data_IF_546516654114
#
_entry.id   IF_546516654114
#
_cell.length_a   1.000
_cell.length_b   1.000
_cell.length_c   1.000
_cell.angle_alpha   90.00
_cell.angle_beta   90.00
_cell.angle_gamma   90.00
#
_symmetry.space_group_name_H-M   'P 1'
#
loop_
_entity.id
_entity.type
_entity.pdbx_description
1 polymer ?
#
# COMPACT_ATOMS: atom_id res chain seq x y z
N UNK A 1 8.33 14.46 -23.35
CA UNK A 1 8.33 14.20 -21.86
C UNK A 1 8.80 12.30 -22.06
N UNK A 2 9.09 11.07 -21.33
CA UNK A 2 9.77 10.00 -22.10
C UNK A 2 8.75 9.06 -21.33
N UNK A 3 8.13 7.95 -21.86
CA UNK A 3 7.55 6.72 -21.14
C UNK A 3 7.45 7.15 -19.73
N UNK A 4 8.29 6.60 -19.24
CA UNK A 4 8.57 6.94 -17.45
C UNK A 4 8.16 7.67 -16.95
N UNK A 5 7.90 9.35 -17.51
CA UNK A 5 7.30 10.50 -16.75
C UNK A 5 5.68 10.02 -17.31
N UNK A 6 5.17 10.02 -18.42
CA UNK A 6 4.01 9.71 -18.77
C UNK A 6 3.26 9.09 -17.78
N UNK A 7 3.68 7.61 -17.60
CA UNK A 7 3.39 6.52 -16.21
C UNK A 7 2.78 7.02 -15.41
N UNK A 8 4.41 7.79 -14.90
CA UNK A 8 3.97 9.14 -13.29
C UNK A 8 2.61 9.56 -13.06
N UNK A 9 2.80 10.23 -14.63
CA UNK A 9 1.46 11.45 -14.54
C UNK A 9 0.81 10.05 -14.45
N UNK A 10 0.13 9.33 -15.62
CA UNK A 10 -1.32 8.91 -15.20
C UNK A 10 -1.66 8.20 -14.05
N UNK A 11 -0.92 7.54 -13.50
CA UNK A 11 -1.24 6.88 -11.77
C UNK A 11 -0.89 8.13 -11.16
N UNK A 12 -0.58 9.61 -11.56
CA UNK A 12 -0.77 10.49 -10.11
C UNK A 12 -2.09 10.89 -11.02
N UNK A 13 -2.93 10.93 -11.86
CA UNK A 13 -4.34 11.33 -11.98
C UNK A 13 -5.15 10.10 -11.62
N UNK A 14 -5.16 9.08 -11.31
CA UNK A 14 -5.11 7.95 -11.34
C UNK A 14 -5.84 7.78 -9.03
N UNK A 15 -4.53 8.29 -8.73
CA UNK A 15 -4.59 8.48 -7.27
C UNK A 15 -5.82 9.66 -6.58
N UNK A 16 -5.97 10.21 -7.56
CA UNK A 16 -6.01 11.87 -7.83
C UNK A 16 -7.76 11.82 -8.00
N UNK A 17 -8.09 10.34 -8.41
CA UNK A 17 -9.68 10.47 -8.71
C UNK A 17 -9.97 10.89 -10.11
N UNK A 18 -8.86 11.59 -10.70
CA UNK A 18 -9.24 11.95 -12.39
C UNK A 18 -8.84 11.15 -13.42
N UNK A 19 -8.42 10.07 -13.44
CA UNK A 19 -8.04 9.38 -14.73
C UNK A 19 -9.81 8.32 -15.25
N UNK A 20 -10.64 8.18 -14.35
CA UNK A 20 -11.86 7.49 -14.43
C UNK A 20 -13.24 8.57 -14.35
N UNK A 21 -14.44 8.52 -14.98
CA UNK A 21 -15.42 9.34 -14.38
C UNK A 21 -15.94 8.58 -13.15
N UNK A 22 -16.61 9.27 -12.20
CA UNK A 22 -16.70 9.07 -10.62
C UNK A 22 -18.23 8.42 -11.43
N UNK A 23 -18.77 7.42 -10.39
CA UNK A 23 -19.74 7.22 -11.23
C UNK A 23 -20.86 7.21 -9.83
N UNK A 24 -21.96 7.70 -9.57
CA UNK A 24 -23.00 8.03 -8.83
C UNK A 24 -23.47 6.98 -7.75
N UNK A 25 -23.47 5.33 -8.50
CA UNK A 25 -23.77 4.03 -8.07
C UNK A 25 -22.79 3.83 -7.34
N UNK A 26 -21.64 3.98 -7.28
CA UNK A 26 -20.69 3.30 -6.54
C UNK A 26 -20.86 3.71 -5.31
N UNK A 27 -20.49 2.54 -4.22
CA UNK A 27 -20.90 2.57 -2.83
C UNK A 27 -19.79 3.59 -2.09
N UNK A 28 -19.80 4.27 -1.37
CA UNK A 28 -19.33 5.56 -0.86
C UNK A 28 -17.92 5.00 -0.60
N UNK A 29 -16.54 5.03 -0.11
CA UNK A 29 -15.38 4.84 0.94
C UNK A 29 -15.97 4.47 2.14
N UNK A 30 -16.81 5.59 2.44
CA UNK A 30 -17.30 5.60 3.52
C UNK A 30 -17.52 4.35 4.46
N UNK A 31 -18.40 3.61 3.28
CA UNK A 31 -19.05 2.56 3.70
C UNK A 31 -18.03 1.32 3.90
N UNK A 32 -17.11 1.20 3.13
CA UNK A 32 -16.04 0.08 3.10
C UNK A 32 -15.02 0.22 4.64
N UNK A 33 -15.21 1.89 4.95
CA UNK A 33 -14.38 1.68 6.42
C UNK A 33 -15.63 1.41 7.49
N UNK A 34 -16.66 1.63 7.35
CA UNK A 34 -17.49 0.86 8.30
C UNK A 34 -17.22 -0.10 8.31
N UNK A 35 -17.23 -1.62 7.48
CA UNK A 35 -17.45 -2.75 7.31
C UNK A 35 -16.28 -3.23 7.52
N UNK A 36 -14.56 -2.59 7.60
CA UNK A 36 -13.86 -2.60 8.44
C UNK A 36 -13.61 -2.80 9.52
N UNK A 37 -14.00 -1.65 10.17
CA UNK A 37 -14.14 -1.19 11.57
C UNK A 37 -15.34 -2.47 12.76
N UNK A 38 -16.30 -2.86 11.66
CA UNK A 38 -17.26 -3.72 12.47
C UNK A 38 -15.93 -5.15 12.48
N UNK A 39 -15.43 -5.63 11.31
CA UNK A 39 -14.66 -6.80 11.25
C UNK A 39 -13.78 -6.67 12.13
N UNK A 40 -12.92 -5.98 12.48
CA UNK A 40 -11.85 -5.41 13.04
C UNK A 40 -12.16 -5.84 14.33
N UNK A 41 -13.26 -5.05 14.98
CA UNK A 41 -14.33 -5.28 16.17
C UNK A 41 -14.70 -6.78 16.31
N UNK A 42 -14.96 -7.45 15.41
CA UNK A 42 -15.63 -8.56 15.65
C UNK A 42 -14.20 -9.89 15.68
N UNK A 43 -13.35 -9.95 15.17
CA UNK A 43 -11.81 -10.23 15.05
C UNK A 43 -11.40 -10.21 16.76
N UNK A 44 -11.55 -9.05 17.23
CA UNK A 44 -10.89 -8.26 18.47
C UNK A 44 -11.53 -9.19 19.27
N UNK A 45 -12.96 -9.49 19.51
CA UNK A 45 -13.86 -9.85 20.79
C UNK A 45 -13.69 -11.38 20.39
N UNK A 46 -13.03 -12.06 19.46
CA UNK A 46 -12.88 -13.49 18.96
C UNK A 46 -11.62 -14.04 19.56
N UNK A 47 -10.74 -12.67 20.30
CA UNK A 47 -9.48 -12.94 20.64
C UNK A 47 -8.39 -13.31 19.23
N UNK A 48 -9.00 -13.03 17.98
CA UNK A 48 -8.11 -13.14 16.95
C UNK A 48 -7.04 -12.02 16.88
N UNK A 49 -7.31 -10.52 16.92
CA UNK A 49 -6.86 -9.82 17.00
C UNK A 49 -6.88 -8.89 18.30
N UNK A 50 -5.74 -8.65 18.26
CA UNK A 50 -5.36 -7.49 19.79
C UNK A 50 -6.09 -6.08 19.73
N UNK A 51 -6.41 -5.84 20.55
CA UNK A 51 -7.03 -4.20 21.16
C UNK A 51 -6.21 -3.30 20.40
N UNK A 52 -5.34 -3.37 20.36
CA UNK A 52 -4.35 -2.23 19.76
C UNK A 52 -4.20 -1.91 18.16
N UNK A 53 -5.18 -3.15 17.75
CA UNK A 53 -5.11 -3.39 16.11
C UNK A 53 -6.73 -2.53 15.79
N UNK A 54 -7.35 -2.29 16.51
CA UNK A 54 -7.86 -1.17 16.91
C UNK A 54 -8.01 0.36 16.24
N UNK A 55 -7.63 0.89 15.01
CA UNK A 55 -7.69 2.40 15.39
C UNK A 55 -8.79 2.97 15.42
N UNK A 56 -7.78 3.94 16.51
CA UNK A 56 -9.41 5.20 17.18
C UNK A 56 -9.29 6.31 15.85
N UNK A 57 -8.29 6.34 15.19
CA UNK A 57 -8.20 7.34 13.92
C UNK A 57 -9.65 7.24 13.14
N UNK A 58 -10.05 8.72 12.88
CA UNK A 58 -11.33 8.75 11.89
C UNK A 58 -11.07 10.44 11.18
N UNK A 59 -10.81 9.86 9.94
CA UNK A 59 -10.90 11.68 9.20
C UNK A 59 -11.79 12.11 8.69
N UNK A 60 -12.27 12.95 8.86
CA UNK A 60 -13.25 13.66 8.52
C UNK A 60 -13.13 15.41 7.77
N UNK A 61 -13.95 15.52 6.50
CA UNK A 61 -14.21 17.25 6.57
C UNK A 61 -15.21 17.64 7.20
N UNK A 62 -14.36 18.73 8.18
CA UNK A 62 -15.31 19.72 9.00
C UNK A 62 -16.12 20.95 8.10
N UNK A 63 -17.66 21.27 8.65
CA UNK A 63 -18.38 22.38 7.91
C UNK A 63 -17.55 23.74 7.61
N UNK A 64 -16.15 23.69 8.10
CA UNK A 64 -15.12 25.09 7.51
C UNK A 64 -14.97 24.23 6.35
N UNK A 65 -14.99 23.24 5.80
CA UNK A 65 -14.12 22.47 4.65
C UNK A 65 -12.58 21.89 4.96
N UNK A 66 -12.33 21.78 6.16
CA UNK A 66 -11.00 21.56 6.08
C UNK A 66 -10.84 20.13 6.68
N UNK A 67 -9.78 19.68 6.67
CA UNK A 67 -9.88 18.19 7.23
C UNK A 67 -9.21 17.92 8.65
N UNK A 68 -10.25 17.21 9.63
CA UNK A 68 -9.72 16.98 10.69
C UNK A 68 -9.57 15.59 11.16
N UNK A 69 -8.69 15.22 12.11
CA UNK A 69 -8.13 13.93 12.29
C UNK A 69 -8.67 13.44 13.92
N UNK A 70 -9.77 12.81 14.52
CA UNK A 70 -10.66 12.48 15.43
C UNK A 70 -9.52 11.12 16.02
N UNK A 71 -8.80 11.06 17.08
CA UNK A 71 -8.13 9.74 17.46
C UNK A 71 -8.34 10.01 18.91
N UNK A 72 -9.23 8.93 19.37
CA UNK A 72 -10.12 9.30 20.58
C UNK A 72 -11.05 10.30 20.98
N UNK A 73 -10.68 11.20 21.78
CA UNK A 73 -11.26 12.41 22.24
C UNK A 73 -10.68 13.33 21.65
N UNK A 74 -9.53 13.47 20.91
CA UNK A 74 -8.58 14.64 20.84
C UNK A 74 -8.96 14.42 18.94
N UNK A 75 -9.25 15.78 18.95
CA UNK A 75 -9.57 16.26 17.42
C UNK A 75 -8.46 17.59 16.62
N UNK A 76 -7.86 16.72 15.65
CA UNK A 76 -6.60 17.81 15.08
C UNK A 76 -7.37 18.41 14.18
N UNK A 77 -6.90 19.57 13.12
CA UNK A 77 -6.70 19.92 12.32
C UNK A 77 -5.79 19.55 11.46
N UNK A 78 -5.83 18.42 10.64
CA UNK A 78 -4.73 17.95 9.42
C UNK A 78 -5.01 18.47 7.93
N UNK A 79 -5.07 19.66 8.06
CA UNK A 79 -5.86 20.21 6.18
C UNK A 79 -4.33 20.39 5.45
N UNK A 80 -3.69 20.89 6.11
CA UNK A 80 -1.96 20.93 5.58
C UNK A 80 -0.89 20.07 5.44
N UNK A 81 -1.65 18.87 5.83
CA UNK A 81 -1.21 17.30 5.54
C UNK A 81 -1.62 16.56 4.30
N UNK A 82 -3.06 17.18 4.14
CA UNK A 82 -3.55 17.11 2.83
C UNK A 82 -2.71 16.97 1.73
N UNK A 83 -2.48 16.33 0.65
CA UNK A 83 -1.43 16.88 -0.27
C UNK A 83 -2.45 16.99 -1.88
N UNK A 84 -3.67 16.50 -1.66
CA UNK A 84 -4.61 17.08 -3.20
C UNK A 84 -5.72 16.82 -2.53
N UNK A 85 -6.70 17.09 -3.34
CA UNK A 85 -8.19 17.17 -3.32
C UNK A 85 -8.39 16.29 -3.75
N UNK A 86 -9.52 15.12 -3.26
CA UNK A 86 -9.90 13.96 -3.55
C UNK A 86 -11.64 14.00 -3.81
N UNK A 87 -12.40 13.24 -4.85
CA UNK A 87 -13.58 12.91 -4.51
C UNK A 87 -14.23 12.93 -3.87
N UNK A 88 -15.97 13.28 -3.43
CA UNK A 88 -16.15 12.97 -2.44
C UNK A 88 -16.72 11.99 -1.89
N UNK A 89 -17.22 10.98 -3.05
CA UNK A 89 -16.78 9.56 -2.50
C UNK A 89 -15.78 9.08 -1.68
N UNK A 90 -14.58 9.34 -2.01
CA UNK A 90 -13.84 9.02 -1.60
C UNK A 90 -12.96 9.49 -0.35
N UNK A 91 -12.41 8.24 0.49
CA UNK A 91 -11.85 9.33 1.93
C UNK A 91 -10.41 9.24 1.83
N UNK A 92 -10.30 9.70 2.73
CA UNK A 92 -8.12 9.87 3.14
C UNK A 92 -8.47 8.46 4.40
N UNK A 93 -7.34 7.89 4.54
CA UNK A 93 -7.20 6.96 5.44
C UNK A 93 -5.60 7.10 5.90
N UNK A 94 -5.46 6.67 7.00
CA UNK A 94 -4.21 5.95 7.99
C UNK A 94 -4.10 4.33 7.20
N UNK A 95 -2.66 4.19 6.97
CA UNK A 95 -2.34 2.88 6.41
C UNK A 95 -3.34 1.99 7.76
N UNK A 96 -2.63 2.21 9.04
CA UNK A 96 -3.02 1.41 9.96
C UNK A 96 -4.79 1.05 10.05
N UNK A 97 -5.56 1.56 9.41
CA UNK A 97 -7.11 1.94 9.04
C UNK A 97 -7.47 0.60 8.46
N UNK A 98 -6.35 0.33 7.18
CA UNK A 98 -6.56 -0.28 6.35
C UNK A 98 -5.71 -1.41 5.74
N UNK A 99 -4.59 -1.57 6.07
CA UNK A 99 -3.88 -2.76 5.78
C UNK A 99 -3.88 -3.58 7.22
N UNK A 100 -3.89 -4.90 6.58
CA UNK A 100 -3.72 -5.86 8.17
C UNK A 100 -2.27 -5.66 8.84
N UNK A 101 -2.27 -7.00 9.96
CA UNK A 101 -0.80 -6.25 10.57
C UNK A 101 -0.21 -7.31 9.79
N UNK A 102 1.37 -6.93 9.68
CA UNK A 102 2.39 -7.97 9.45
C UNK A 102 2.37 -9.09 10.08
N UNK A 103 2.74 -10.32 9.59
CA UNK A 103 2.72 -11.43 10.16
C UNK A 103 3.88 -12.13 10.25
N UNK A 104 4.83 -12.09 11.41
CA UNK A 104 5.85 -12.78 11.57
C UNK A 104 5.86 -14.31 11.09
N UNK A 105 7.23 -14.89 10.61
CA UNK A 105 7.34 -16.32 11.19
C UNK A 105 8.78 -16.51 10.83
N UNK A 106 8.63 -17.95 11.25
CA UNK A 106 10.44 -18.65 11.20
C UNK A 106 10.36 -19.80 9.86
N UNK A 107 11.64 -19.97 9.27
CA UNK A 107 11.55 -20.98 8.44
C UNK A 107 11.37 -22.18 9.29
N UNK A 108 10.44 -22.88 8.55
CA UNK A 108 10.18 -24.82 9.29
C UNK A 108 10.14 -26.08 8.14
N UNK A 109 11.51 -25.77 7.78
CA UNK A 109 12.18 -26.12 6.47
C UNK A 109 12.90 -25.58 5.52
N UNK A 110 13.28 -25.96 4.27
CA UNK A 110 13.59 -25.40 3.42
C UNK A 110 12.83 -24.42 2.41
N UNK A 111 13.05 -23.14 2.39
CA UNK A 111 12.20 -21.90 1.80
C UNK A 111 12.38 -21.22 0.85
N UNK A 112 11.57 -20.80 0.23
CA UNK A 112 11.78 -19.53 -0.95
C UNK A 112 11.90 -17.97 -0.35
N UNK A 113 12.82 -17.75 -0.26
CA UNK A 113 13.58 -16.25 0.51
C UNK A 113 13.56 -14.99 -0.56
N UNK A 114 12.48 -14.14 -0.01
CA UNK A 114 12.14 -12.92 -1.29
C UNK A 114 13.29 -11.98 -0.13
N UNK A 115 14.55 -11.57 -0.86
CA UNK A 115 14.56 -10.13 -0.04
C UNK A 115 14.95 -8.43 -1.41
N UNK A 116 15.35 -8.00 -0.56
CA UNK A 116 15.51 -6.32 -2.10
C UNK A 116 16.05 -6.37 -2.89
N UNK A 117 17.21 -7.21 -3.05
CA UNK A 117 17.36 -7.62 -4.07
C UNK A 117 17.01 -8.35 -5.33
N UNK A 118 15.94 -9.40 -4.78
CA UNK A 118 15.18 -10.08 -5.65
C UNK A 118 14.06 -9.49 -6.29
N UNK A 119 14.02 -8.33 -6.37
CA UNK A 119 12.42 -7.55 -6.80
C UNK A 119 13.78 -6.70 -7.80
N UNK A 120 13.07 -7.06 -9.23
CA UNK A 120 12.96 -6.43 -10.21
C UNK A 120 12.76 -4.73 -10.39
N UNK A 121 12.84 -4.11 -9.87
CA UNK A 121 12.58 -2.41 -9.58
C UNK A 121 11.84 -1.72 -11.16
N UNK A 122 12.72 -2.18 -12.25
CA UNK A 122 12.04 -1.35 -13.87
C UNK A 122 10.54 -2.20 -14.37
N UNK A 123 10.06 -3.60 -13.57
CA UNK A 123 9.24 -4.40 -13.59
C UNK A 123 8.04 -4.58 -13.02
N UNK A 124 9.03 -4.49 -11.45
CA UNK A 124 7.97 -4.11 -9.88
C UNK A 124 7.48 -5.39 -9.91
N UNK A 125 8.61 -6.48 -9.84
CA UNK A 125 8.48 -8.14 -9.71
C UNK A 125 9.18 -8.66 -9.05
N UNK A 126 8.75 -9.84 -8.32
CA UNK A 126 9.45 -10.78 -7.67
C UNK A 126 10.64 -11.52 -8.86
N UNK A 127 12.08 -11.34 -8.98
CA UNK A 127 12.56 -12.05 -10.23
C UNK A 127 13.53 -12.96 -9.74
N UNK A 128 14.03 -12.82 -9.02
CA UNK A 128 15.40 -13.32 -8.44
C UNK A 128 15.41 -13.74 -6.61
N UNK A 129 14.17 -14.77 -6.48
CA UNK A 129 14.24 -15.07 -5.13
C UNK A 129 15.25 -16.57 -4.81
N UNK A 130 15.77 -16.55 -3.42
CA UNK A 130 16.33 -17.45 -3.52
C UNK A 130 15.98 -18.88 -2.61
N UNK A 131 16.36 -19.92 -2.91
CA UNK A 131 15.53 -21.00 -2.45
C UNK A 131 16.82 -21.67 -1.22
N UNK A 132 16.56 -21.52 0.12
CA UNK A 132 17.61 -21.48 1.36
C UNK A 132 16.96 -22.80 1.96
N UNK A 133 17.96 -23.41 2.30
CA UNK A 133 18.06 -24.61 3.95
C UNK A 133 17.63 -23.84 4.75
N UNK A 134 16.69 -24.22 6.07
CA UNK A 134 16.79 -23.46 7.12
C UNK A 134 17.64 -23.16 8.08
N UNK A 135 18.57 -24.03 7.94
CA UNK A 135 20.13 -24.07 8.41
C UNK A 135 20.93 -22.75 8.15
N UNK A 136 20.41 -21.89 6.61
CA UNK A 136 20.99 -21.40 6.30
C UNK A 136 20.39 -19.87 6.18
N UNK A 137 18.98 -19.81 6.83
CA UNK A 137 18.09 -18.80 6.76
C UNK A 137 18.83 -17.52 7.44
N UNK A 138 18.44 -16.36 6.74
CA UNK A 138 18.81 -14.79 7.39
C UNK A 138 18.06 -14.55 8.40
N UNK A 139 18.69 -13.89 9.38
CA UNK A 139 18.33 -13.49 10.57
C UNK A 139 17.00 -12.69 10.35
N UNK A 140 16.73 -11.54 8.99
CA UNK A 140 15.86 -10.85 8.21
C UNK A 140 15.04 -11.75 8.07
N UNK A 141 15.12 -13.12 7.61
CA UNK A 141 14.13 -13.83 6.94
C UNK A 141 12.47 -14.32 7.77
N UNK A 142 12.10 -13.57 8.26
CA UNK A 142 11.02 -13.33 8.79
C UNK A 142 9.59 -13.22 8.54
N UNK A 143 9.49 -12.34 7.62
CA UNK A 143 8.15 -11.67 7.03
C UNK A 143 7.48 -13.34 6.25
N UNK A 144 6.31 -13.10 6.85
CA UNK A 144 5.34 -13.98 6.01
C UNK A 144 4.75 -13.65 4.58
N UNK A 145 4.41 -14.15 3.99
CA UNK A 145 4.12 -13.76 2.50
C UNK A 145 3.19 -14.08 2.31
N UNK A 146 1.72 -13.49 1.63
CA UNK A 146 0.42 -14.35 1.33
C UNK A 146 0.13 -13.52 0.01
N UNK A 147 -0.81 -14.18 -0.62
CA UNK A 147 -0.54 -13.74 -2.15
C UNK A 147 -1.59 -12.33 -2.31
N UNK A 148 -1.13 -11.81 -3.20
CA UNK A 148 -1.96 -10.31 -3.43
C UNK A 148 -0.91 -9.54 -2.49
N UNK A 149 -0.51 -9.78 -1.30
CA UNK A 149 0.45 -8.63 -0.25
C UNK A 149 1.44 -7.95 -1.08
N UNK A 150 1.52 -6.64 -0.83
CA UNK A 150 2.78 -5.90 -1.34
C UNK A 150 3.65 -5.29 -0.73
N UNK A 151 5.16 -5.88 -1.47
CA UNK A 151 5.86 -5.40 -0.79
C UNK A 151 7.07 -4.35 -1.20
N UNK A 152 6.82 -3.54 0.16
CA UNK A 152 7.46 -1.76 -0.54
C UNK A 152 8.93 -2.02 0.78
N UNK A 153 9.59 -1.71 0.04
CA UNK A 153 11.20 -1.55 0.56
C UNK A 153 11.30 -0.98 1.11
N UNK A 154 11.70 -0.95 2.43
CA UNK A 154 11.71 0.14 3.48
C UNK A 154 13.28 1.18 3.35
N UNK A 155 14.02 0.34 2.55
CA UNK A 155 15.58 0.68 2.52
C UNK A 155 15.80 1.27 1.10
N UNK A 156 15.85 2.66 1.06
CA UNK A 156 15.98 3.29 -0.01
C UNK A 156 14.73 3.31 -1.34
N UNK A 157 13.76 3.91 -0.81
CA UNK A 157 12.74 3.47 -0.98
C UNK A 157 12.58 4.13 -2.80
N UNK A 158 13.12 5.14 -2.53
CA UNK A 158 13.10 6.09 -4.10
C UNK A 158 13.92 5.20 -5.27
N UNK A 159 14.59 3.49 -5.43
CA UNK A 159 14.78 2.51 -5.73
C UNK A 159 13.22 1.91 -6.28
N UNK A 160 12.35 1.86 -5.77
CA UNK A 160 10.78 1.70 -6.06
C UNK A 160 11.34 0.18 -6.24
N UNK A 161 12.11 -0.52 -5.42
CA UNK A 161 11.79 -2.13 -4.69
C UNK A 161 10.76 -2.48 -4.77
N UNK A 162 9.03 -2.07 -5.14
CA UNK A 162 8.07 -2.24 -4.69
C UNK A 162 7.49 -3.98 -5.50
N UNK A 163 7.03 -5.17 -4.99
CA UNK A 163 6.55 -5.86 -5.99
C UNK A 163 4.87 -6.63 -5.56
N UNK A 164 4.11 -7.23 -6.32
CA UNK A 164 2.67 -7.92 -5.85
C UNK A 164 3.13 -8.85 -5.80
N UNK A 165 3.09 -9.50 -4.52
CA UNK A 165 3.45 -11.01 -4.45
C UNK A 165 2.34 -12.10 -5.20
N UNK A 166 2.32 -12.51 -6.09
CA UNK A 166 1.70 -13.45 -6.58
C UNK A 166 1.53 -15.29 -5.91
N UNK A 167 0.55 -15.87 -7.10
CA UNK A 167 0.20 -17.24 -6.04
C UNK A 167 1.51 -17.97 -6.19
N UNK A 168 2.94 -17.79 -6.74
CA UNK A 168 3.72 -18.64 -6.42
C UNK A 168 4.36 -18.43 -5.70
N UNK A 169 4.60 -17.20 -5.13
CA UNK A 169 5.68 -16.58 -3.60
C UNK A 169 4.16 -16.64 -2.34
N UNK A 170 3.35 -17.20 -2.68
CA UNK A 170 2.47 -16.21 -1.09
C UNK A 170 2.82 -17.04 0.18
N UNK A 171 3.34 -18.46 -0.05
CA UNK A 171 3.76 -19.18 1.15
C UNK A 171 5.70 -18.97 0.96
N UNK A 172 6.37 -18.07 0.19
CA UNK A 172 7.77 -17.37 0.80
C UNK A 172 7.62 -16.73 1.69
N UNK A 173 9.30 -16.61 2.15
CA UNK A 173 9.29 -15.64 3.19
C UNK A 173 9.99 -14.57 2.94
N UNK A 174 10.05 -12.96 3.83
CA UNK A 174 10.26 -11.72 2.55
C UNK A 174 11.21 -11.53 4.14
N UNK A 175 12.48 -10.94 3.77
CA UNK A 175 12.91 -9.99 4.43
C UNK A 175 12.23 -9.30 5.12
N UNK A 176 12.51 -8.34 6.14
CA UNK A 176 12.67 -7.21 7.23
C UNK A 176 12.93 -6.06 6.78
N UNK A 177 13.36 -6.29 5.43
CA UNK A 177 13.65 -5.36 4.59
C UNK A 177 12.76 -4.34 3.89
N UNK A 178 11.64 -5.40 3.88
CA UNK A 178 10.35 -5.08 3.58
C UNK A 178 9.59 -4.72 4.54
N UNK A 179 8.39 -3.52 4.22
CA UNK A 179 6.91 -3.67 4.99
C UNK A 179 6.12 -3.99 3.97
N UNK A 180 5.42 -5.34 4.41
CA UNK A 180 4.62 -6.09 3.73
C UNK A 180 3.58 -5.67 4.00
N UNK A 181 2.84 -5.04 2.84
CA UNK A 181 0.95 -4.49 2.67
C UNK A 181 0.40 -5.57 2.43
N UNK A 182 -0.37 -5.74 3.74
CA UNK A 182 -1.31 -6.56 3.23
C UNK A 182 -2.65 -6.19 3.36
N UNK A 183 -3.82 -5.96 2.17
CA UNK A 183 -4.68 -4.99 1.60
C UNK A 183 -6.06 -5.93 2.64
N UNK A 184 -6.71 -4.85 3.40
CA UNK A 184 -8.38 -5.26 4.08
C UNK A 184 -8.88 -5.84 2.51
N UNK A 185 -10.47 -5.65 2.78
CA UNK A 185 -11.54 -5.42 2.15
C UNK A 185 -11.29 -4.26 1.27
N UNK A 186 -10.68 -3.08 1.78
CA UNK A 186 -10.86 -1.74 1.71
C UNK A 186 -10.70 -1.71 0.35
N UNK A 187 -9.13 -2.27 0.30
CA UNK A 187 -8.45 -2.47 -1.66
C UNK A 187 -8.49 -3.36 -2.56
N UNK A 188 -8.62 -3.17 -3.47
CA UNK A 188 -8.25 -4.01 -4.58
C UNK A 188 -6.86 -3.88 -5.36
N UNK A 189 -6.21 -5.45 -4.72
CA UNK A 189 -5.18 -5.44 -4.29
C UNK A 189 -4.17 -4.65 -5.35
N UNK A 190 -4.73 -5.14 -6.82
CA UNK A 190 -3.50 -4.43 -8.17
C UNK A 190 -3.68 -3.00 -7.51
N UNK A 191 -4.98 -1.92 -7.19
CA UNK A 191 -5.04 -0.51 -7.07
C UNK A 191 -4.18 -0.43 -5.94
N UNK A 192 -4.18 -1.06 -4.76
CA UNK A 192 -2.98 -0.46 -3.53
C UNK A 192 -1.66 -0.95 -4.44
N UNK A 193 -1.42 -1.72 -5.16
CA UNK A 193 0.13 -2.01 -5.58
C UNK A 193 -0.04 -0.76 -6.51
N UNK A 194 -0.90 -0.26 -7.54
CA UNK A 194 -0.13 0.81 -8.09
C UNK A 194 -0.02 2.18 -7.31
N UNK A 195 -1.08 2.20 -6.76
CA UNK A 195 -0.79 3.25 -5.48
C UNK A 195 0.26 3.26 -4.53
N UNK A 196 1.18 2.04 -4.38
CA UNK A 196 2.40 2.32 -3.72
C UNK A 196 3.19 2.65 -4.17
N UNK A 197 3.55 2.26 -5.74
CA UNK A 197 4.35 3.05 -7.07
C UNK A 197 3.75 4.01 -6.80
N UNK A 198 3.13 5.39 -6.68
CA UNK A 198 2.81 6.26 -7.18
C UNK A 198 4.30 7.16 -6.78
N UNK A 199 4.37 8.26 -7.37
CA UNK A 199 5.01 9.12 -6.90
C UNK A 199 5.36 9.54 -5.14
N UNK A 200 3.32 10.14 -5.47
CA UNK A 200 2.68 10.50 -4.39
C UNK A 200 3.57 9.31 -3.05
N UNK A 201 3.66 8.33 -2.89
CA UNK A 201 3.65 7.65 -2.00
C UNK A 201 4.92 7.15 -1.80
N UNK A 202 5.90 6.99 -2.68
CA UNK A 202 7.28 6.31 -2.98
C UNK A 202 7.64 8.09 -2.53
N UNK A 203 7.72 9.06 -2.76
CA UNK A 203 8.32 10.33 -2.36
C UNK A 203 7.91 10.74 -1.12
N UNK A 204 6.69 11.10 -0.77
CA UNK A 204 5.99 11.14 0.40
C UNK A 204 6.93 9.98 1.77
N UNK A 205 6.88 8.92 1.69
CA UNK A 205 7.72 7.81 2.57
C UNK A 205 9.27 8.32 2.53
N UNK A 206 9.55 8.55 1.01
CA UNK A 206 10.86 9.08 0.93
C UNK A 206 11.30 10.11 2.05
N UNK A 207 10.36 11.29 2.03
CA UNK A 207 10.82 12.29 2.89
C UNK A 207 10.79 12.23 4.36
N UNK A 208 10.56 11.13 4.59
CA UNK A 208 10.98 10.67 6.29
C UNK A 208 12.66 9.83 6.46
N UNK A 209 13.25 9.84 5.51
CA UNK A 209 14.37 9.26 6.27
C UNK A 209 15.41 10.16 6.35
N UNK A 210 16.08 9.62 7.82
CA UNK A 210 17.72 10.29 8.26
C UNK A 210 18.16 9.27 8.37
N UNK A 211 19.04 10.28 7.64
CA UNK A 211 20.59 9.97 7.90
C UNK A 211 21.40 9.50 6.34
N UNK A 212 22.48 9.16 6.46
CA UNK A 212 23.18 9.32 4.82
C UNK A 212 24.08 7.72 4.88
N UNK A 213 23.83 7.33 5.70
CA UNK A 213 24.64 5.58 5.20
C UNK A 213 23.84 4.55 5.40
N UNK A 214 22.61 4.75 5.53
CA UNK A 214 21.77 3.41 5.08
C UNK A 214 20.15 4.47 5.56
N UNK A 215 19.65 4.74 4.03
CA UNK A 215 18.46 5.71 4.13
C UNK A 215 17.21 4.34 4.24
N UNK A 216 16.77 4.34 5.65
CA UNK A 216 15.41 3.90 5.91
C UNK A 216 14.61 3.97 6.51
N UNK A 217 13.15 4.03 6.13
CA UNK A 217 12.12 4.20 6.78
C UNK A 217 11.71 3.27 7.98
N UNK A 218 10.87 3.89 8.94
CA UNK A 218 10.10 2.57 9.69
C UNK A 218 8.76 2.31 9.50
N UNK A 219 8.19 1.38 10.43
CA UNK A 219 7.18 0.81 9.82
C UNK A 219 6.26 1.90 10.04
N UNK A 220 5.90 2.62 11.15
CA UNK A 220 5.09 3.96 11.17
C UNK A 220 5.18 4.82 10.35
N UNK A 221 5.85 5.02 9.60
CA UNK A 221 6.46 6.17 8.40
C UNK A 221 4.97 5.56 7.30
N UNK A 222 4.89 4.06 7.09
CA UNK A 222 3.93 3.74 6.28
C UNK A 222 2.61 3.44 6.89
N UNK A 223 2.28 2.98 8.31
CA UNK A 223 1.45 2.77 8.65
C UNK A 223 0.21 4.09 9.55
N UNK A 224 0.96 5.01 9.70
CA UNK A 224 0.31 6.27 9.71
C UNK A 224 0.29 7.38 8.59
N UNK A 225 1.16 7.09 7.47
CA UNK A 225 1.04 8.03 5.73
C UNK A 225 -0.62 8.23 5.51
N UNK A 226 -1.10 8.99 5.09
CA UNK A 226 -2.48 9.34 4.32
C UNK A 226 -2.51 8.68 3.14
N UNK A 227 -3.21 7.85 2.73
CA UNK A 227 -3.93 7.07 1.56
C UNK A 227 -5.55 7.56 1.10
N UNK A 228 -5.18 7.88 -0.55
CA UNK A 228 -6.72 7.65 -0.54
C UNK A 228 -7.82 6.77 -0.92
N UNK A 229 -8.86 6.70 -0.51
CA UNK A 229 -9.67 5.28 -1.07
C UNK A 229 -10.66 5.93 -1.37
N UNK A 230 -10.59 5.33 -2.53
CA UNK A 230 -11.94 5.09 -4.01
C UNK A 230 -12.98 4.37 -3.58
N UNK A 231 -13.97 4.69 -4.00
CA UNK A 231 -15.02 3.43 -3.88
C UNK A 231 -14.46 1.99 -4.55
N UNK A 232 -14.63 0.59 -4.30
CA UNK A 232 -14.62 -0.21 -4.66
C UNK A 232 -14.36 -0.58 -6.39
N UNK A 233 -15.51 -0.08 -6.19
CA UNK A 233 -15.92 -0.50 -7.98
C UNK A 233 -15.10 0.46 -8.71
N UNK A 234 -14.97 1.89 -8.34
CA UNK A 234 -14.05 2.63 -9.33
C UNK A 234 -12.26 2.16 -9.34
N UNK A 235 -11.72 1.39 -8.07
CA UNK A 235 -10.56 0.85 -7.69
C UNK A 235 -10.53 0.10 -9.22
N UNK A 236 -11.42 -0.63 -9.15
CA UNK A 236 -11.34 -1.91 -10.57
C UNK A 236 -11.08 -1.60 -11.82
N UNK A 237 -12.24 -0.05 -12.45
CA UNK A 237 -12.63 0.49 -13.24
C UNK A 237 -10.64 1.46 -13.18
N UNK A 238 -10.40 2.34 -12.18
CA UNK A 238 -8.98 2.51 -12.46
C UNK A 238 -7.85 1.50 -12.99
N UNK A 239 -7.68 0.39 -12.23
CA UNK A 239 -6.53 -0.47 -12.58
C UNK A 239 -7.12 -0.45 -14.36
N UNK A 240 -7.96 -1.10 -14.38
CA UNK A 240 -8.52 -1.53 -16.37
C UNK A 240 -8.24 -0.47 -17.49
N UNK A 241 -8.07 0.62 -16.81
CA UNK A 241 -8.07 1.71 -17.43
C UNK A 241 -5.99 1.91 -17.28
N UNK A 242 -5.31 1.77 -16.22
CA UNK A 242 -3.96 1.86 -16.03
C UNK A 242 -3.54 0.69 -16.77
N UNK A 243 -3.81 -0.29 -16.66
CA UNK A 243 -3.36 -1.96 -17.50
C UNK A 243 -3.85 -1.29 -18.77
N UNK A 244 -4.62 -1.03 -19.60
CA UNK A 244 -5.03 -0.03 -20.53
C UNK A 244 -3.72 0.64 -21.51
N UNK A 245 -3.67 1.86 -20.49
CA UNK A 245 -2.78 2.63 -21.04
C UNK A 245 -1.42 2.26 -21.18
N UNK A 246 -0.87 1.69 -19.84
CA UNK A 246 0.61 1.33 -19.93
C UNK A 246 0.74 0.18 -20.84
N UNK A 247 -0.36 -0.52 -21.51
CA UNK A 247 -0.10 -1.74 -22.58
C UNK A 247 0.36 -1.12 -24.09
N UNK A 248 -0.42 0.24 -23.74
CA UNK A 248 -0.35 1.24 -25.36
C UNK A 248 0.96 1.62 -25.51
N UNK A 249 1.79 2.38 -23.89
CA UNK A 249 2.75 3.17 -23.44
C UNK A 249 3.89 2.18 -24.00
N UNK A 250 3.72 0.90 -23.67
CA UNK A 250 4.63 -0.28 -24.34
C UNK A 250 5.04 -0.24 -24.91
N UNK A 251 3.89 -0.96 -25.93
CA UNK A 251 3.98 -0.73 -27.62
C UNK A 251 4.88 0.17 -28.26
N UNK A 252 4.60 1.70 -27.78
CA UNK A 252 5.13 2.75 -27.98
C UNK A 252 6.55 2.92 -28.14
N UNK A 253 7.30 2.49 -26.73
CA UNK A 253 8.30 2.48 -26.52
C UNK A 253 9.11 1.25 -27.32
N UNK A 254 8.67 0.32 -27.96
CA UNK A 254 9.34 -0.71 -28.34
C UNK A 254 9.37 -0.57 -29.75
N UNK A 255 8.94 0.31 -30.82
CA UNK A 255 9.10 0.94 -32.01
C UNK A 255 10.15 2.02 -31.79
#
# INVERSE_FOLDING_TARGET
>A
MNGKQLKNSILQWAIQGRLVPQAPTDEPASVLLQRIQAEKARLVKEGKLKKSALSDSTIFLGEDNKYYEKVGKTITCIDEDIPFEIPQTWEWVRGEQVFKPMESTMPQGDFTYVDVDAVDNKNNIIKAPKFLKQSNAPSRATRKLHKNDILFSKVRPYLRNIALVTQEYQDAIGSTGFYVVTPTIAYYPKYLFYLMLSSYVVDGINAFIKGHNSPSVNDNHITRFLFPLPPLAEQHRIVAKLEELFAVLDRLACK
#
